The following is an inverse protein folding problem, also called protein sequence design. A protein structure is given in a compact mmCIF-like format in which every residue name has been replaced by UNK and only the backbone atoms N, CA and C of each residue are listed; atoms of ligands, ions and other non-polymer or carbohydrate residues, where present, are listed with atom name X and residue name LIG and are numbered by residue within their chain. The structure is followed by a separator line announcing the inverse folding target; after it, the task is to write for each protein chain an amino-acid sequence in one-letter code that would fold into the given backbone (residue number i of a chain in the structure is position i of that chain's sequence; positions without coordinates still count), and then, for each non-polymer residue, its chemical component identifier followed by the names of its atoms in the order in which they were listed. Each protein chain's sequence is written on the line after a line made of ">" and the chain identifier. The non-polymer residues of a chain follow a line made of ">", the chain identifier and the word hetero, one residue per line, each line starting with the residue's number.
data_IF_099985332551
#
_entry.id   IF_099985332551
#
_cell.length_a   1.000
_cell.length_b   1.000
_cell.length_c   1.000
_cell.angle_alpha   90.00
_cell.angle_beta   90.00
_cell.angle_gamma   90.00
#
_symmetry.space_group_name_H-M   'P 1'
#
loop_
_entity.id
_entity.type
_entity.pdbx_description
1 polymer ?
#
# COMPACT_ATOMS: atom_id res chain seq x y z
N UNK A 1 13.47 -49.29 5.48
CA UNK A 1 13.61 -49.10 6.99
C UNK A 1 12.73 -47.81 7.64
N UNK A 2 11.48 -48.39 8.24
CA UNK A 2 10.67 -47.31 9.23
C UNK A 2 11.91 -46.70 10.18
N UNK A 3 11.84 -45.70 10.27
CA UNK A 3 12.43 -45.22 11.63
C UNK A 3 11.82 -45.18 12.29
N UNK A 4 12.23 -46.23 13.67
CA UNK A 4 11.44 -46.05 14.99
C UNK A 4 11.18 -44.55 15.68
N UNK A 5 10.13 -44.04 15.75
CA UNK A 5 9.75 -42.76 16.52
C UNK A 5 10.49 -42.87 17.84
N UNK A 6 11.11 -41.95 18.31
CA UNK A 6 12.04 -41.86 19.21
C UNK A 6 10.77 -41.18 20.67
N UNK A 7 10.67 -41.64 21.71
CA UNK A 7 10.35 -40.94 22.60
C UNK A 7 10.81 -39.69 22.90
N UNK A 8 10.45 -38.34 23.43
CA UNK A 8 11.15 -37.86 24.38
C UNK A 8 12.18 -37.99 25.15
N UNK A 9 11.58 -39.02 25.90
CA UNK A 9 12.54 -39.41 27.11
C UNK A 9 13.82 -40.02 26.85
N UNK A 10 13.48 -40.85 25.66
CA UNK A 10 14.58 -41.87 25.22
C UNK A 10 15.53 -40.77 24.30
N UNK A 11 15.08 -39.69 23.38
CA UNK A 11 16.39 -38.44 23.00
C UNK A 11 16.92 -38.17 24.31
N UNK A 12 16.17 -37.44 25.46
CA UNK A 12 16.98 -36.78 26.59
C UNK A 12 18.35 -38.20 27.26
N UNK A 13 17.73 -38.98 27.49
CA UNK A 13 18.47 -40.25 27.49
C UNK A 13 19.97 -40.22 26.34
N UNK A 14 19.83 -39.98 25.58
CA UNK A 14 20.85 -40.22 24.38
C UNK A 14 21.68 -39.26 24.69
N UNK A 15 20.89 -37.91 24.45
CA UNK A 15 21.84 -36.54 24.79
C UNK A 15 22.90 -36.74 26.04
N UNK A 16 22.08 -37.47 27.06
CA UNK A 16 23.59 -37.36 28.29
C UNK A 16 23.96 -38.73 28.48
N UNK A 17 24.22 -39.62 27.13
CA UNK A 17 24.92 -40.62 27.44
C UNK A 17 26.32 -39.74 26.07
N UNK A 18 25.90 -38.98 25.09
CA UNK A 18 26.96 -38.31 24.58
C UNK A 18 27.61 -37.02 24.98
N UNK A 19 26.75 -36.42 26.02
CA UNK A 19 27.84 -35.35 27.06
C UNK A 19 28.71 -35.96 27.68
N UNK A 20 28.18 -37.53 28.53
CA UNK A 20 29.35 -38.36 29.13
C UNK A 20 30.35 -39.32 28.30
N UNK A 21 30.36 -39.47 26.96
CA UNK A 21 31.06 -39.73 26.32
C UNK A 21 32.00 -38.16 26.28
N UNK A 22 31.60 -37.00 26.09
CA UNK A 22 32.60 -35.87 25.28
C UNK A 22 32.94 -35.51 27.28
N UNK A 23 32.84 -35.48 27.77
CA UNK A 23 33.81 -35.56 29.06
C UNK A 23 34.55 -36.14 29.17
N UNK A 24 34.34 -37.74 28.67
CA UNK A 24 35.41 -38.84 28.71
C UNK A 24 36.22 -38.34 27.28
N UNK A 25 36.67 -37.29 27.05
CA UNK A 25 37.19 -36.95 25.44
C UNK A 25 36.67 -37.37 24.40
N UNK A 26 35.68 -37.98 24.25
CA UNK A 26 35.29 -38.25 22.97
C UNK A 26 34.95 -36.98 22.30
N UNK A 27 36.40 -36.31 21.05
CA UNK A 27 35.28 -35.32 20.48
C UNK A 27 34.41 -35.41 20.06
N UNK A 28 33.39 -34.59 19.04
CA UNK A 28 32.36 -34.31 17.90
C UNK A 28 31.14 -34.88 18.44
N UNK A 29 30.64 -35.23 20.02
CA UNK A 29 30.08 -35.84 20.08
C UNK A 29 28.95 -35.10 20.47
N UNK A 30 29.11 -33.94 21.12
CA UNK A 30 28.24 -33.00 21.78
C UNK A 30 27.40 -32.28 20.88
N UNK A 31 27.65 -32.52 19.77
CA UNK A 31 26.87 -31.44 18.42
C UNK A 31 25.53 -33.04 18.17
N UNK A 32 25.85 -33.89 18.36
CA UNK A 32 24.59 -35.12 18.17
C UNK A 32 23.64 -35.03 19.82
N UNK A 33 24.55 -34.61 20.91
CA UNK A 33 24.02 -34.31 22.29
C UNK A 33 22.96 -33.24 21.97
N UNK A 34 23.22 -32.13 21.25
CA UNK A 34 22.21 -31.25 21.14
C UNK A 34 21.51 -31.97 20.47
N UNK A 35 21.11 -32.61 19.14
CA UNK A 35 20.76 -32.10 18.47
C UNK A 35 19.48 -33.55 19.46
N UNK A 36 19.72 -34.49 19.76
CA UNK A 36 18.77 -34.89 20.66
C UNK A 36 18.10 -34.70 21.79
N UNK A 37 18.73 -33.70 22.61
CA UNK A 37 18.01 -32.33 23.49
C UNK A 37 17.41 -32.00 22.78
N UNK A 38 17.46 -31.01 21.78
CA UNK A 38 16.38 -31.00 21.15
C UNK A 38 15.52 -31.48 20.77
N UNK A 39 15.66 -32.67 20.50
CA UNK A 39 14.69 -33.49 20.37
C UNK A 39 13.30 -33.73 20.94
N UNK A 40 14.13 -33.96 22.13
CA UNK A 40 13.74 -34.69 23.69
C UNK A 40 13.28 -32.77 24.44
N UNK A 41 12.76 -31.82 23.35
CA UNK A 41 12.16 -30.07 24.02
C UNK A 41 13.40 -29.83 24.90
N UNK A 42 14.41 -30.17 25.53
CA UNK A 42 15.19 -30.03 26.34
C UNK A 42 16.51 -28.56 25.78
N UNK A 43 15.53 -27.75 25.13
CA UNK A 43 16.26 -26.32 24.30
C UNK A 43 17.80 -25.78 24.69
N UNK A 44 17.23 -26.05 26.40
CA UNK A 44 18.59 -24.98 27.70
C UNK A 44 20.03 -25.66 27.48
N UNK A 45 20.04 -27.22 27.38
CA UNK A 45 20.79 -28.08 27.31
C UNK A 45 21.54 -28.46 25.78
N UNK A 46 20.35 -28.71 24.98
CA UNK A 46 20.75 -28.42 23.34
C UNK A 46 21.43 -27.05 22.50
N UNK A 47 21.23 -26.11 23.07
CA UNK A 47 22.24 -24.59 22.82
C UNK A 47 23.51 -24.81 23.66
N UNK A 48 23.15 -25.22 24.93
CA UNK A 48 24.44 -25.07 25.45
C UNK A 48 25.50 -26.02 24.48
N UNK A 49 25.20 -27.96 24.65
CA UNK A 49 25.96 -28.49 23.61
C UNK A 49 26.72 -27.95 21.97
N UNK A 50 25.57 -27.25 21.48
CA UNK A 50 25.66 -26.33 20.13
C UNK A 50 26.82 -25.43 20.47
N UNK A 51 26.78 -24.62 21.41
CA UNK A 51 27.50 -23.26 21.79
C UNK A 51 28.48 -24.21 22.08
N UNK A 52 28.95 -25.02 23.12
CA UNK A 52 30.51 -25.84 23.28
C UNK A 52 31.29 -26.65 22.02
N UNK A 53 30.10 -26.95 20.94
CA UNK A 53 30.73 -27.55 20.40
C UNK A 53 31.23 -26.64 18.91
N UNK A 54 30.56 -25.65 19.23
CA UNK A 54 31.17 -24.50 17.74
C UNK A 54 29.66 -24.71 16.63
N UNK A 55 28.97 -25.59 16.51
CA UNK A 55 27.62 -26.10 16.22
C UNK A 55 26.80 -24.94 15.97
N UNK A 56 26.63 -23.69 16.20
CA UNK A 56 25.99 -22.48 16.56
C UNK A 56 25.22 -21.50 15.15
N UNK A 57 25.84 -22.28 14.24
CA UNK A 57 25.27 -21.89 12.96
C UNK A 57 24.48 -22.90 11.75
N UNK A 58 23.42 -23.54 12.36
CA UNK A 58 22.25 -24.29 12.23
C UNK A 58 20.80 -23.78 12.98
N UNK A 59 19.88 -24.63 11.59
CA UNK A 59 18.66 -23.76 12.19
C UNK A 59 17.76 -24.08 13.47
N UNK A 60 18.44 -25.25 13.70
CA UNK A 60 17.43 -26.05 15.38
C UNK A 60 18.25 -25.07 16.08
N UNK A 61 19.33 -24.69 16.34
CA UNK A 61 20.15 -23.91 17.14
C UNK A 61 19.39 -22.67 17.41
N UNK A 62 19.25 -21.67 16.17
CA UNK A 62 18.67 -20.32 16.26
C UNK A 62 17.19 -20.45 16.73
N UNK A 63 16.23 -21.37 16.38
CA UNK A 63 14.98 -22.14 16.87
C UNK A 63 14.99 -22.31 18.09
N UNK A 64 15.77 -22.98 18.56
CA UNK A 64 15.37 -23.25 20.28
C UNK A 64 15.82 -21.62 21.27
N UNK A 65 16.98 -21.12 20.03
CA UNK A 65 17.72 -19.76 21.24
C UNK A 65 16.57 -18.82 20.87
N UNK A 66 15.91 -18.50 19.85
CA UNK A 66 14.80 -17.82 20.13
C UNK A 66 13.87 -17.68 20.81
N UNK A 67 13.20 -19.26 20.99
CA UNK A 67 12.30 -19.57 22.10
C UNK A 67 13.11 -19.49 23.70
N UNK A 68 14.17 -19.79 23.71
CA UNK A 68 14.93 -19.29 25.35
C UNK A 68 14.82 -17.78 25.38
N UNK A 69 14.81 -17.58 24.53
CA UNK A 69 15.06 -15.41 24.83
C UNK A 69 13.66 -14.81 24.82
N UNK A 70 12.58 -15.60 24.43
CA UNK A 70 11.64 -15.16 24.53
C UNK A 70 11.13 -13.65 23.08
N UNK A 71 9.88 -13.18 23.16
CA UNK A 71 9.85 -12.36 22.37
C UNK A 71 9.34 -11.22 22.35
N UNK A 72 10.02 -9.70 22.22
CA UNK A 72 10.96 -10.20 21.06
C UNK A 72 12.07 -10.09 20.52
N UNK A 73 12.58 -10.59 21.77
CA UNK A 73 14.60 -10.72 22.04
C UNK A 73 14.73 -11.75 20.66
N UNK A 74 14.05 -12.87 20.45
CA UNK A 74 14.03 -14.29 19.89
C UNK A 74 14.35 -14.17 18.17
N UNK A 75 13.81 -12.82 17.69
CA UNK A 75 13.49 -12.38 16.74
C UNK A 75 14.78 -12.68 15.71
N UNK A 76 15.66 -12.09 16.23
CA UNK A 76 17.02 -12.07 15.54
C UNK A 76 17.31 -13.32 15.07
N UNK A 77 17.13 -14.47 15.83
CA UNK A 77 17.43 -15.99 15.40
C UNK A 77 16.36 -16.47 15.10
N UNK A 78 15.23 -16.31 15.17
CA UNK A 78 14.09 -16.19 13.75
C UNK A 78 14.32 -15.83 12.40
N UNK A 79 15.17 -15.05 12.13
CA UNK A 79 15.83 -14.73 10.89
C UNK A 79 16.68 -15.08 10.38
N UNK A 80 18.25 -15.70 11.36
CA UNK A 80 18.76 -16.48 11.22
C UNK A 80 18.50 -18.15 10.59
N UNK A 81 17.38 -18.38 11.24
CA UNK A 81 16.17 -19.39 10.80
C UNK A 81 15.49 -19.83 9.62
N UNK A 82 15.73 -17.98 9.12
CA UNK A 82 14.36 -17.90 8.09
C UNK A 82 13.33 -18.57 8.48
N UNK A 83 12.63 -18.38 9.58
CA UNK A 83 11.43 -18.33 9.77
C UNK A 83 10.95 -17.26 9.84
N UNK A 84 10.51 -16.29 8.93
CA UNK A 84 9.56 -15.09 8.68
C UNK A 84 7.98 -15.62 9.20
N UNK A 85 7.54 -16.28 9.12
CA UNK A 85 6.18 -16.78 9.14
C UNK A 85 6.11 -16.83 10.77
N UNK A 86 7.04 -17.23 11.83
CA UNK A 86 7.08 -17.45 13.12
C UNK A 86 7.18 -15.90 13.42
N UNK A 87 7.84 -15.40 13.13
CA UNK A 87 8.02 -13.46 13.33
C UNK A 87 6.97 -12.97 13.09
N UNK A 88 6.25 -13.08 12.26
CA UNK A 88 4.82 -11.90 11.73
C UNK A 88 3.85 -13.09 12.97
N UNK A 89 3.59 -14.17 13.58
CA UNK A 89 2.83 -14.88 13.99
C UNK A 89 3.15 -14.33 15.77
N UNK A 90 4.43 -14.25 16.02
CA UNK A 90 4.55 -13.87 17.43
C UNK A 90 4.47 -12.27 17.06
N UNK A 91 4.85 -11.61 16.09
CA UNK A 91 4.35 -10.11 16.13
C UNK A 91 2.88 -9.59 16.55
N UNK A 92 2.03 -11.05 15.67
CA UNK A 92 0.57 -10.75 15.64
C UNK A 92 -0.29 -10.84 17.22
N UNK A 93 0.37 -12.01 17.86
CA UNK A 93 -0.09 -12.46 19.33
C UNK A 93 0.33 -11.42 20.31
N UNK A 94 1.33 -10.01 20.05
CA UNK A 94 1.52 -9.51 20.89
C UNK A 94 0.53 -7.84 20.52
N UNK A 95 -0.63 -8.28 19.53
CA UNK A 95 -1.16 -7.02 19.35
C UNK A 95 -1.09 -6.18 18.95
N UNK A 96 0.30 -6.87 17.25
CA UNK A 96 1.49 -5.81 17.11
C UNK A 96 1.97 -4.90 18.23
N UNK A 97 3.02 -5.18 18.68
CA UNK A 97 3.12 -4.07 20.11
C UNK A 97 4.23 -3.28 19.67
N UNK A 98 4.00 -1.99 19.66
CA UNK A 98 4.64 -0.19 19.20
C UNK A 98 5.65 0.13 20.31
N UNK A 99 5.67 -0.75 21.14
CA UNK A 99 6.64 -0.52 22.07
C UNK A 99 7.97 -0.47 22.00
N UNK A 100 9.10 0.10 23.03
CA UNK A 100 10.52 0.20 22.59
C UNK A 100 11.12 -0.90 22.18
N UNK A 101 10.82 -2.47 22.66
CA UNK A 101 11.59 -3.42 22.44
C UNK A 101 11.38 -4.28 21.15
N UNK A 102 9.91 -4.29 20.88
CA UNK A 102 9.92 -4.28 19.42
C UNK A 102 10.34 -3.14 18.70
N UNK A 103 10.27 -2.14 18.47
CA UNK A 103 11.05 -1.27 17.82
C UNK A 103 12.42 -1.52 17.47
N UNK A 104 12.99 -1.99 18.66
CA UNK A 104 14.80 -2.45 18.46
C UNK A 104 14.82 -3.32 17.54
N UNK A 105 13.55 -4.27 17.53
CA UNK A 105 13.61 -5.25 16.01
C UNK A 105 12.87 -4.71 14.96
N UNK A 106 12.68 -3.62 14.70
CA UNK A 106 12.20 -3.40 13.87
C UNK A 106 12.68 -3.89 12.28
N UNK A 107 14.18 -3.57 11.75
CA UNK A 107 14.37 -4.30 10.48
C UNK A 107 13.89 -5.98 10.51
N UNK A 108 14.36 -6.58 11.61
CA UNK A 108 13.77 -8.00 11.46
C UNK A 108 12.22 -8.07 10.98
N UNK A 109 11.58 -7.47 11.52
CA UNK A 109 9.99 -7.48 11.17
C UNK A 109 9.94 -6.94 9.97
N UNK A 110 10.72 -6.03 9.57
CA UNK A 110 10.21 -5.62 8.24
C UNK A 110 10.84 -6.30 7.25
N UNK A 111 11.82 -7.24 7.38
CA UNK A 111 12.32 -8.21 6.35
C UNK A 111 11.39 -9.35 6.21
N UNK A 112 10.85 -9.74 7.30
CA UNK A 112 9.89 -10.87 7.21
C UNK A 112 8.28 -10.66 6.88
N UNK A 113 8.16 -9.26 7.01
CA UNK A 113 6.89 -8.78 6.41
C UNK A 113 6.89 -8.47 4.54
N UNK A 114 8.15 -8.04 4.84
CA UNK A 114 8.99 -7.53 3.11
C UNK A 114 8.86 -9.54 2.23
N UNK A 115 9.44 -10.07 2.80
CA UNK A 115 9.69 -11.94 2.20
C UNK A 115 7.85 -12.40 2.03
N UNK A 116 7.06 -12.19 3.20
CA UNK A 116 5.85 -12.96 3.37
C UNK A 116 4.86 -12.09 2.23
N UNK A 117 5.46 -10.83 1.38
CA UNK A 117 4.59 -10.30 0.36
C UNK A 117 3.12 -8.95 1.48
N UNK A 118 3.78 -8.65 2.95
CA UNK A 118 2.58 -8.37 3.52
C UNK A 118 2.79 -6.50 3.67
N UNK A 119 3.48 -6.18 2.77
CA UNK A 119 3.78 -4.81 2.80
C UNK A 119 2.90 -3.62 3.04
N UNK A 120 1.25 -3.79 2.97
CA UNK A 120 0.43 -3.25 3.69
C UNK A 120 0.33 -3.92 5.19
N UNK A 121 0.78 -4.35 5.88
CA UNK A 121 0.68 -4.69 7.38
C UNK A 121 2.08 -3.65 7.54
N UNK A 122 2.87 -3.89 6.85
CA UNK A 122 4.19 -2.93 7.21
C UNK A 122 4.06 -1.73 7.06
N UNK A 123 3.41 -0.79 6.04
CA UNK A 123 3.06 0.30 5.92
C UNK A 123 2.32 0.92 7.35
N UNK A 124 1.38 0.11 7.40
CA UNK A 124 0.30 0.51 8.07
C UNK A 124 0.99 0.57 9.76
N UNK A 125 2.03 -0.39 10.39
CA UNK A 125 2.50 -0.69 11.23
C UNK A 125 3.37 0.49 11.43
N UNK A 126 4.43 1.26 10.11
CA UNK A 126 5.10 2.56 10.54
C UNK A 126 4.76 3.97 10.76
N UNK A 127 2.78 3.72 9.85
CA UNK A 127 3.08 5.24 10.15
C UNK A 127 2.11 4.91 11.30
N UNK A 128 1.16 3.62 12.29
CA UNK A 128 1.40 3.72 13.53
C UNK A 128 2.54 4.01 14.59
N UNK A 129 3.65 3.81 14.56
CA UNK A 129 4.45 4.42 15.50
C UNK A 129 5.34 5.18 14.88
N UNK A 130 4.79 5.65 13.88
CA UNK A 130 5.29 7.66 13.20
C UNK A 130 6.65 7.40 13.06
N UNK A 131 6.92 5.88 12.25
CA UNK A 131 8.55 6.29 11.50
C UNK A 131 7.88 6.40 9.56
N UNK A 132 7.76 7.95 9.84
CA UNK A 132 7.50 8.65 8.73
C UNK A 132 8.51 8.24 7.72
N UNK A 133 9.59 8.19 7.27
CA UNK A 133 10.66 8.09 6.43
C UNK A 133 10.64 6.65 6.03
N UNK A 134 10.59 5.56 6.82
CA UNK A 134 10.33 4.02 6.03
C UNK A 134 9.18 3.76 5.89
N UNK A 135 7.59 4.47 5.82
CA UNK A 135 6.75 4.85 5.43
C UNK A 135 6.71 4.80 4.11
N UNK A 136 7.14 6.25 3.79
CA UNK A 136 7.31 6.92 2.38
C UNK A 136 8.35 5.87 1.61
N UNK A 137 9.47 5.13 2.31
CA UNK A 137 10.25 4.19 1.80
C UNK A 137 9.44 2.48 1.40
N UNK A 138 8.68 2.01 2.35
CA UNK A 138 7.55 1.06 1.90
C UNK A 138 6.90 1.62 0.90
N UNK A 139 6.78 2.59 1.36
CA UNK A 139 4.96 3.43 -0.24
C UNK A 139 5.64 2.95 -1.28
N UNK A 140 6.95 3.67 -1.52
CA UNK A 140 7.89 3.67 -2.87
C UNK A 140 7.69 2.05 -3.34
N UNK A 141 7.86 0.91 -2.69
CA UNK A 141 7.98 -0.59 -3.15
C UNK A 141 6.73 -1.26 -3.30
N UNK A 142 5.19 -0.09 -3.50
CA UNK A 142 4.15 -1.09 -3.23
C UNK A 142 3.67 -0.56 -5.03
N UNK A 143 2.76 -1.46 -4.95
CA UNK A 143 2.11 -1.31 -6.63
C UNK A 143 1.42 0.27 -6.50
N UNK A 144 1.21 0.78 -7.43
CA UNK A 144 0.97 2.26 -8.33
C UNK A 144 -0.28 2.50 -7.36
N UNK A 145 -1.47 1.99 -7.40
CA UNK A 145 -2.64 2.48 -6.92
C UNK A 145 -2.67 2.52 -5.18
N UNK A 146 -2.37 1.05 -4.68
CA UNK A 146 -1.75 1.11 -3.21
C UNK A 146 -1.16 2.26 -2.67
N UNK A 147 0.00 2.44 -3.40
CA UNK A 147 0.76 3.45 -3.05
C UNK A 147 0.12 4.90 -2.97
N UNK A 148 -0.75 5.36 -3.99
CA UNK A 148 -1.76 6.27 -4.12
C UNK A 148 -2.72 6.75 -2.57
N UNK A 149 -3.06 5.40 -2.21
CA UNK A 149 -4.49 5.39 -0.92
C UNK A 149 -2.90 5.86 0.26
N UNK A 150 -2.10 4.59 0.49
CA UNK A 150 -0.93 5.04 1.65
C UNK A 150 -0.29 6.49 1.19
N UNK A 151 -0.50 7.50 0.30
CA UNK A 151 0.28 8.55 0.50
C UNK A 151 -0.97 9.73 0.79
N UNK A 152 -2.13 9.38 0.16
CA UNK A 152 -3.23 9.91 1.41
C UNK A 152 -3.11 10.00 2.70
N UNK A 153 -3.38 8.56 3.04
CA UNK A 153 -3.30 8.14 4.92
C UNK A 153 -1.96 8.61 5.39
N UNK A 154 -0.61 8.78 4.84
CA UNK A 154 0.24 9.20 5.18
C UNK A 154 0.26 10.31 5.51
N UNK A 155 0.10 11.65 4.90
CA UNK A 155 -0.01 12.96 4.78
C UNK A 155 -0.83 13.35 5.99
N UNK A 156 -2.32 12.29 5.80
CA UNK A 156 -3.67 12.52 6.87
C UNK A 156 -2.63 12.20 8.47
N UNK A 157 -1.84 11.14 8.36
CA UNK A 157 -0.98 11.61 9.90
C UNK A 157 0.03 11.95 10.33
N UNK A 158 0.46 12.19 9.26
CA UNK A 158 0.99 13.64 9.06
C UNK A 158 0.80 15.02 9.43
N UNK A 159 -0.64 15.72 9.16
CA UNK A 159 -1.22 16.24 9.55
C UNK A 159 -1.61 16.37 11.06
N UNK A 160 -2.08 15.50 11.68
CA UNK A 160 -1.92 14.98 13.00
C UNK A 160 -1.08 14.56 13.92
N UNK A 161 -0.15 14.44 13.47
CA UNK A 161 1.26 14.22 14.52
C UNK A 161 2.22 15.58 14.92
N UNK A 162 2.72 15.13 16.07
CA UNK A 162 3.71 16.28 16.58
C UNK A 162 5.09 16.23 15.69
N UNK A 163 4.97 15.69 13.95
CA UNK A 163 5.98 16.25 13.94
C UNK A 163 6.38 17.67 13.39
N UNK A 164 8.03 18.45 13.85
CA UNK A 164 8.16 19.59 13.75
C UNK A 164 9.06 19.35 12.57
N UNK A 165 9.17 20.79 11.87
CA UNK A 165 10.25 21.40 11.23
C UNK A 165 11.87 20.94 11.16
N UNK A 166 12.29 20.59 12.17
CA UNK A 166 13.38 20.50 12.75
C UNK A 166 13.78 18.86 12.46
N UNK A 167 12.66 18.53 12.44
CA UNK A 167 12.91 16.52 12.98
C UNK A 167 12.74 16.15 11.33
N UNK A 168 12.00 16.91 10.88
CA UNK A 168 11.73 16.81 9.30
C UNK A 168 12.84 17.13 7.99
N UNK A 169 13.93 18.37 8.83
CA UNK A 169 14.95 18.64 8.42
C UNK A 169 15.77 17.77 7.59
N UNK A 170 16.38 16.77 7.23
CA UNK A 170 17.31 15.68 6.58
C UNK A 170 16.69 15.20 5.60
N UNK A 171 14.96 15.36 5.73
CA UNK A 171 14.28 14.37 4.92
C UNK A 171 13.44 15.42 3.82
N UNK A 172 13.20 16.64 4.02
CA UNK A 172 12.10 17.18 3.33
C UNK A 172 11.85 17.29 2.11
N UNK A 173 13.11 17.12 1.29
CA UNK A 173 12.88 16.70 0.18
C UNK A 173 12.21 15.27 -0.24
N UNK A 174 11.86 14.59 0.44
CA UNK A 174 11.46 12.92 0.29
C UNK A 174 9.93 13.23 1.01
N UNK A 175 9.72 14.17 1.88
CA UNK A 175 8.60 14.60 2.37
C UNK A 175 7.33 15.22 1.20
N UNK A 176 8.10 16.64 0.84
CA UNK A 176 7.71 17.02 -0.20
C UNK A 176 7.19 16.16 -1.71
N UNK A 177 8.40 15.44 -1.55
CA UNK A 177 7.95 14.63 -2.95
C UNK A 177 6.68 13.53 -2.81
N UNK A 178 6.67 13.36 -1.70
CA UNK A 178 5.42 12.40 -1.17
C UNK A 178 4.09 13.17 -1.59
N UNK A 179 4.04 14.19 -1.04
CA UNK A 179 2.91 15.63 -1.20
C UNK A 179 2.80 15.86 -2.51
N UNK A 180 3.54 16.08 -3.46
CA UNK A 180 3.35 16.65 -4.82
C UNK A 180 3.14 15.50 -5.32
N UNK A 181 3.53 14.10 -4.80
CA UNK A 181 3.29 12.63 -5.81
C UNK A 181 1.14 12.96 -5.68
N UNK A 182 1.16 12.80 -4.57
CA UNK A 182 -0.45 13.27 -4.00
C UNK A 182 -1.05 13.79 -4.65
N UNK A 183 -0.66 15.01 -4.66
CA UNK A 183 -1.27 16.47 -5.35
C UNK A 183 -1.34 16.13 -7.37
N UNK A 184 -0.55 15.17 -7.56
CA UNK A 184 -0.73 15.49 -8.67
C UNK A 184 -1.81 14.24 -9.32
N UNK A 185 -2.58 13.65 -8.59
CA UNK A 185 -3.70 12.71 -8.69
C UNK A 185 -5.11 13.25 -8.92
N UNK A 186 -5.40 13.81 -9.59
CA UNK A 186 -6.50 14.54 -10.13
C UNK A 186 -7.33 14.58 -9.44
N UNK A 187 -8.04 13.49 -8.51
CA UNK A 187 -9.29 13.23 -7.53
C UNK A 187 -8.54 13.75 -6.16
N UNK A 188 -7.67 14.13 -5.93
CA UNK A 188 -6.95 14.42 -4.40
C UNK A 188 -8.03 14.72 -3.72
N UNK A 189 -8.62 16.28 -3.91
CA UNK A 189 -9.82 16.83 -3.23
C UNK A 189 -10.32 16.02 -2.45
N UNK A 190 -11.11 14.61 -2.82
CA UNK A 190 -12.06 13.79 -2.87
C UNK A 190 -11.57 13.20 -1.73
N UNK A 191 -10.38 13.00 -1.58
CA UNK A 191 -9.60 11.80 -0.76
C UNK A 191 -8.94 12.71 0.38
N UNK A 192 -8.79 13.12 0.63
CA UNK A 192 -7.80 14.36 1.49
C UNK A 192 -8.28 15.83 1.78
N UNK A 193 -8.06 16.44 2.76
CA UNK A 193 -8.75 17.96 2.76
C UNK A 193 -7.61 18.80 2.81
N UNK A 194 -8.01 20.06 2.32
CA UNK A 194 -6.69 21.06 1.91
C UNK A 194 -6.29 21.76 3.35
N UNK A 195 -6.69 21.43 4.36
CA UNK A 195 -6.19 22.09 5.36
C UNK A 195 -5.45 20.66 6.10
N UNK A 196 -5.80 19.23 5.53
CA UNK A 196 -4.31 18.22 6.10
C UNK A 196 -3.22 18.28 5.39
N UNK A 197 -3.42 18.47 3.94
CA UNK A 197 -1.91 19.09 2.96
C UNK A 197 -1.27 20.61 3.60
N UNK A 198 -1.97 21.35 3.35
CA UNK A 198 -1.21 22.49 4.39
C UNK A 198 -0.59 22.40 5.66
N UNK A 199 -1.41 21.87 6.73
CA UNK A 199 -0.58 21.34 8.04
C UNK A 199 0.34 20.50 7.54
N UNK A 200 0.28 19.45 6.75
CA UNK A 200 1.45 18.33 6.63
C UNK A 200 2.69 19.16 5.63
N UNK A 201 2.35 20.35 5.40
CA UNK A 201 3.71 21.13 4.20
C UNK A 201 3.91 22.04 5.64
N UNK A 202 3.33 22.52 6.54
CA UNK A 202 3.94 23.60 7.54
C UNK A 202 4.85 22.39 8.69
N UNK A 203 4.29 20.89 8.95
CA UNK A 203 5.24 20.43 9.89
C UNK A 203 6.49 19.71 9.03
N UNK A 204 6.60 19.86 7.68
CA UNK A 204 8.24 19.36 6.86
C UNK A 204 8.70 20.51 6.96
N UNK A 205 8.64 22.09 6.82
CA UNK A 205 9.13 23.59 6.97
C UNK A 205 9.74 23.69 6.01
N UNK A 206 9.01 23.49 4.70
CA UNK A 206 9.50 23.78 3.35
C UNK A 206 8.70 25.05 3.50
N UNK A 207 8.92 26.10 3.67
CA UNK A 207 8.23 27.60 3.65
C UNK A 207 7.74 27.81 2.43
N UNK A 208 8.64 27.83 1.19
CA UNK A 208 8.31 28.37 -0.08
C UNK A 208 7.02 27.49 -0.63
N UNK A 209 6.94 26.38 -1.34
CA UNK A 209 6.03 25.14 -1.66
C UNK A 209 4.77 25.43 -0.94
N UNK A 210 4.59 25.48 0.59
CA UNK A 210 4.22 26.06 1.44
C UNK A 210 2.93 27.28 1.18
N UNK A 211 3.63 28.05 1.20
CA UNK A 211 3.14 29.55 0.88
C UNK A 211 2.56 29.79 -1.00
N UNK A 212 2.89 28.97 -1.73
CA UNK A 212 2.63 28.90 -3.34
C UNK A 212 1.41 27.56 -3.05
N UNK A 213 1.43 27.24 -2.21
CA UNK A 213 0.16 25.76 -1.90
C UNK A 213 -1.05 26.70 -1.14
N UNK A 214 -1.27 27.34 -0.18
CA UNK A 214 -1.84 28.65 0.29
C UNK A 214 -2.38 29.17 -1.11
N UNK A 215 -1.36 30.03 -1.37
CA UNK A 215 -1.86 31.03 -2.53
C UNK A 215 -2.92 30.41 -4.02
N UNK A 216 -3.09 29.34 -4.01
CA UNK A 216 -4.25 28.73 -4.98
C UNK A 216 -5.73 28.81 -4.06
N UNK A 217 -5.45 29.32 -3.35
CA UNK A 217 -6.99 28.82 -2.23
C UNK A 217 -7.34 30.61 -1.67
N UNK A 218 -6.63 32.18 -2.39
CA UNK A 218 -6.47 33.15 -1.85
C UNK A 218 -8.09 33.83 -2.66
N UNK A 219 -8.45 33.05 -3.32
CA UNK A 219 -9.89 33.64 -4.21
C UNK A 219 -11.12 32.74 -4.12
N UNK A 220 -10.58 31.64 -3.25
CA UNK A 220 -12.09 30.21 -3.33
C UNK A 220 -12.97 31.13 -2.94
N UNK A 221 -14.47 30.31 -3.30
CA UNK A 221 -15.61 30.44 -3.11
C UNK A 221 -16.20 29.44 -2.04
N UNK A 222 -15.36 29.21 -0.79
CA UNK A 222 -15.44 28.63 -0.14
C UNK A 222 -14.70 29.79 1.05
N UNK A 223 -15.22 30.35 2.12
CA UNK A 223 -15.18 31.60 2.55
C UNK A 223 -14.24 31.26 4.22
N UNK A 224 -14.91 29.84 4.82
CA UNK A 224 -13.56 29.58 5.78
C UNK A 224 -12.43 28.99 5.11
N UNK A 225 -12.29 28.18 3.73
CA UNK A 225 -11.19 27.96 3.67
C UNK A 225 -10.23 28.90 3.06
N UNK A 226 -11.01 30.18 2.24
CA UNK A 226 -10.14 31.11 2.19
C UNK A 226 -9.42 31.94 2.86
N UNK A 227 -10.10 32.12 4.20
CA UNK A 227 -9.72 32.47 5.40
C UNK A 227 -8.75 31.71 6.23
N UNK A 228 -8.79 30.58 6.39
CA UNK A 228 -7.89 29.77 6.46
C UNK A 228 -6.63 29.60 6.46
N UNK A 229 -6.65 29.82 4.44
CA UNK A 229 -5.15 29.55 3.70
C UNK A 229 -4.56 31.37 3.80
N UNK A 230 -5.33 32.19 4.15
CA UNK A 230 -4.67 33.37 4.18
C UNK A 230 -3.95 33.74 5.82
N UNK A 231 -5.16 33.16 6.70
CA UNK A 231 -4.28 33.10 8.08
C UNK A 231 -2.96 32.20 8.20
N UNK A 232 -2.91 31.27 7.66
CA UNK A 232 -1.82 30.02 7.38
C UNK A 232 -0.62 30.69 6.77
N UNK A 233 -0.99 31.46 5.48
CA UNK A 233 -0.05 32.06 4.56
C UNK A 233 0.52 33.66 5.31
N UNK A 234 0.04 33.74 5.73
CA UNK A 234 0.53 34.66 7.17
C UNK A 234 1.46 33.97 7.82
N UNK A 235 0.95 33.43 9.00
CA UNK A 235 1.92 32.82 9.82
C UNK A 235 3.35 32.17 9.32
N UNK A 236 3.54 31.59 8.54
CA UNK A 236 4.22 30.87 7.40
C UNK A 236 5.03 32.26 7.38
N UNK A 237 4.55 33.22 6.35
CA UNK A 237 5.51 34.26 5.85
C UNK A 237 6.03 34.89 7.46
N UNK A 238 5.22 35.01 8.49
CA UNK A 238 6.17 35.53 9.43
C UNK A 238 7.17 34.76 9.96
N UNK A 239 7.48 33.23 10.04
CA UNK A 239 8.59 32.54 9.99
C UNK A 239 10.02 32.82 8.94
N UNK A 240 8.81 32.94 7.80
CA UNK A 240 10.35 32.94 6.36
C UNK A 240 11.05 34.36 7.03
N UNK A 241 9.71 35.13 7.58
CA UNK A 241 10.88 36.85 8.30
C UNK A 241 11.83 36.61 9.49
N UNK A 242 11.43 35.51 10.29
CA UNK A 242 12.04 35.02 11.43
C UNK A 242 13.68 34.32 10.95
N UNK A 243 13.24 33.24 9.34
CA UNK A 243 14.56 32.51 9.50
C UNK A 243 15.16 33.92 8.67
N UNK A 244 15.07 35.04 7.52
CA UNK A 244 15.42 36.20 6.83
C UNK A 244 16.31 37.02 8.15
N UNK A 245 15.95 36.93 8.69
CA UNK A 245 16.62 38.41 9.92
C UNK A 245 17.73 37.99 10.28
N UNK A 246 18.45 37.25 11.12
CA UNK A 246 19.68 36.55 11.13
C UNK A 246 20.51 36.90 9.66
N UNK A 247 19.94 36.12 8.31
CA UNK A 247 20.84 35.98 7.12
C UNK A 247 20.89 37.11 6.17
N UNK A 248 19.61 37.92 5.87
CA UNK A 248 19.23 38.55 5.24
C UNK A 248 18.39 39.88 5.27
N UNK A 249 19.05 40.69 6.21
CA UNK A 249 18.19 41.85 7.04
C UNK A 249 17.14 42.28 5.82
N UNK A 250 17.16 42.77 4.87
CA UNK A 250 16.83 43.50 3.52
C UNK A 250 15.81 42.88 3.33
N UNK A 251 15.94 41.68 2.92
CA UNK A 251 14.65 40.56 2.34
C UNK A 251 13.47 40.38 3.64
N UNK A 252 14.60 40.65 4.67
CA UNK A 252 13.30 40.18 6.08
C UNK A 252 12.45 41.53 6.45
N UNK A 253 13.02 42.57 5.39
CA UNK A 253 12.01 43.96 5.88
C UNK A 253 11.03 44.19 4.66
N UNK A 254 11.32 43.44 3.35
CA UNK A 254 10.48 42.75 2.46
C UNK A 254 9.50 41.97 2.77
N UNK A 255 9.79 40.85 2.87
CA UNK A 255 8.85 40.23 3.71
C UNK A 255 7.78 40.87 4.50
N UNK A 256 8.28 41.26 5.86
CA UNK A 256 7.59 42.36 6.22
C UNK A 256 6.47 43.24 5.34
N UNK A 257 7.20 44.28 4.29
CA UNK A 257 6.02 44.37 3.89
C UNK A 257 4.78 44.04 3.09
N UNK A 258 5.60 42.78 2.69
CA UNK A 258 4.36 41.91 2.33
C UNK A 258 3.42 41.74 3.11
N UNK A 259 3.89 41.63 4.28
CA UNK A 259 2.88 40.79 5.12
C UNK A 259 1.91 41.59 5.69
N UNK A 260 2.37 43.13 6.23
CA UNK A 260 1.79 44.17 6.52
C UNK A 260 0.37 44.94 5.54
N UNK A 261 0.91 44.22 3.67
CA UNK A 261 0.12 44.86 2.98
C UNK A 261 -0.86 44.09 3.39
N UNK A 262 -0.47 42.77 2.94
CA UNK A 262 -1.52 41.18 2.99
C UNK A 262 -2.81 41.22 4.13
N UNK A 263 -1.83 41.34 5.30
CA UNK A 263 -2.25 41.87 6.46
C UNK A 263 -3.83 42.64 6.40
N UNK A 264 -3.21 43.81 5.55
CA UNK A 264 -4.53 44.71 5.84
C UNK A 264 -5.49 44.91 4.75
N UNK A 265 -5.03 44.36 3.65
CA UNK A 265 -5.87 43.57 2.87
C UNK A 265 -7.18 42.76 2.88
N UNK A 266 -6.90 41.89 3.90
CA UNK A 266 -7.30 40.53 4.38
C UNK A 266 -8.07 40.80 5.80
N UNK A 267 -7.68 42.18 5.88
CA UNK A 267 -8.16 42.64 7.97
C UNK A 267 -8.14 41.56 8.55
N UNK A 268 -6.83 41.30 8.45
CA UNK A 268 -6.15 40.22 9.90
C UNK A 268 -4.65 40.86 10.65
N UNK A 269 -5.09 40.60 12.03
CA UNK A 269 -3.86 41.05 12.74
C UNK A 269 -2.80 39.85 12.65
N UNK A 270 -1.24 40.15 12.30
CA UNK A 270 -0.23 39.37 12.12
C UNK A 270 -0.20 38.77 13.53
N UNK A 271 -0.55 40.01 14.56
CA UNK A 271 0.28 39.25 16.06
C UNK A 271 -0.38 38.50 16.63
N UNK A 272 -2.05 38.42 16.15
CA UNK A 272 -2.99 37.26 16.86
C UNK A 272 -2.35 36.13 16.28
N UNK A 273 -1.97 35.84 15.14
CA UNK A 273 -1.75 34.55 14.56
C UNK A 273 -1.03 33.42 15.52
N UNK A 274 -1.03 32.40 15.66
CA UNK A 274 -0.36 31.16 15.67
C UNK A 274 0.68 30.81 14.65
N UNK A 275 1.84 30.98 15.03
CA UNK A 275 2.76 30.62 14.35
C UNK A 275 2.64 29.09 13.80
N UNK A 276 2.53 28.26 14.70
CA UNK A 276 2.43 26.91 14.85
C UNK A 276 1.35 26.11 13.86
N UNK A 277 1.40 25.04 12.96
CA UNK A 277 0.26 24.38 12.69
C UNK A 277 -0.45 24.15 13.48
N UNK A 278 -1.66 24.18 12.99
CA UNK A 278 -3.12 23.99 14.06
C UNK A 278 -3.33 22.64 14.20
N UNK A 279 -3.96 22.09 15.44
CA UNK A 279 -4.21 20.49 15.48
C UNK A 279 -5.41 20.40 14.85
N UNK A 280 -5.68 19.33 14.13
CA UNK A 280 -6.31 19.07 12.74
C UNK A 280 -7.48 19.02 13.58
N UNK A 281 -7.60 18.07 15.13
CA UNK A 281 -8.47 17.25 15.85
C UNK A 281 -9.11 18.41 16.70
N UNK A 282 -8.66 19.78 16.54
CA UNK A 282 -9.50 21.02 17.11
C UNK A 282 -10.01 21.74 16.55
N UNK A 283 -9.86 21.69 14.95
CA UNK A 283 -10.51 22.66 14.16
C UNK A 283 -11.82 22.93 14.24
N UNK A 284 -12.68 23.88 15.06
CA UNK A 284 -14.07 23.67 14.88
C UNK A 284 -14.67 24.21 13.48
N UNK A 285 -14.28 24.31 12.34
CA UNK A 285 -14.89 24.40 11.39
C UNK A 285 -15.01 23.31 10.69
N UNK A 286 -15.69 22.33 11.08
CA UNK A 286 -15.74 21.17 10.05
C UNK A 286 -15.77 20.88 8.62
N UNK A 287 -16.24 22.19 7.72
CA UNK A 287 -16.36 22.48 6.52
C UNK A 287 -14.59 22.35 6.32
N UNK A 288 -14.25 22.64 7.11
CA UNK A 288 -12.87 22.77 6.52
C UNK A 288 -12.15 21.15 6.05
N UNK A 289 -12.53 20.38 6.88
CA UNK A 289 -12.01 19.07 6.75
C UNK A 289 -13.41 18.17 6.06
N UNK A 290 -14.07 19.08 5.15
CA UNK A 290 -14.92 17.88 4.65
C UNK A 290 -13.88 18.04 3.14
N UNK A 291 -14.17 16.92 2.55
CA UNK A 291 -13.75 16.47 1.13
C UNK A 291 -14.38 16.87 -0.25
N UNK A 292 -13.82 17.56 -0.81
CA UNK A 292 -14.76 18.13 -1.98
C UNK A 292 -15.88 16.80 -3.02
N UNK A 293 -16.74 17.40 -2.84
CA UNK A 293 -18.03 16.69 -3.49
C UNK A 293 -17.34 16.31 -5.03
N UNK A 294 -17.38 14.77 -5.15
CA UNK A 294 -17.45 14.31 -6.87
C UNK A 294 -18.11 15.72 -7.35
N UNK A 295 -17.16 16.35 -8.31
CA UNK A 295 -17.82 17.32 -9.34
C UNK A 295 -18.48 16.97 -10.14
N UNK A 296 -19.88 17.24 -10.45
CA UNK A 296 -21.02 17.03 -11.11
C UNK A 296 -20.51 17.21 -12.62
N UNK A 297 -19.88 17.83 -12.87
CA UNK A 297 -18.61 18.17 -13.99
C UNK A 297 -18.01 17.07 -14.58
N UNK A 298 -17.39 16.24 -13.39
CA UNK A 298 -17.41 14.89 -13.63
C UNK A 298 -17.90 13.83 -12.94
N UNK A 299 -19.34 14.01 -12.91
CA UNK A 299 -19.65 12.85 -13.34
C UNK A 299 -20.09 12.36 -14.22
N UNK A 300 -18.96 11.66 -15.06
CA UNK A 300 -19.18 10.78 -16.13
C UNK A 300 -20.93 9.79 -16.02
N UNK A 301 -21.71 10.09 -17.12
CA UNK A 301 -22.81 9.16 -16.17
C UNK A 301 -22.25 8.23 -16.31
N UNK A 302 -22.48 7.31 -15.46
CA UNK A 302 -22.17 5.69 -14.55
C UNK A 302 -21.54 5.01 -15.71
N UNK A 303 -19.78 4.51 -16.20
CA UNK A 303 -19.85 4.21 -17.07
C UNK A 303 -20.39 3.47 -17.65
N UNK A 304 -21.19 2.43 -16.49
CA UNK A 304 -21.39 1.09 -16.43
C UNK A 304 -22.77 1.13 -17.76
N UNK A 305 -23.68 2.02 -17.66
CA UNK A 305 -24.90 1.92 -18.29
C UNK A 305 -24.93 2.22 -19.86
N UNK A 306 -23.27 2.48 -20.30
CA UNK A 306 -23.24 2.21 -21.60
C UNK A 306 -22.49 1.29 -22.28
N UNK A 307 -21.73 0.90 -21.04
CA UNK A 307 -20.53 -0.26 -21.55
C UNK A 307 -20.84 -1.44 -21.92
N UNK A 308 -22.29 -1.97 -20.79
CA UNK A 308 -23.06 -3.39 -21.31
C UNK A 308 -24.16 -3.20 -20.98
N UNK A 309 -24.80 -4.04 -22.79
CA UNK A 309 -26.23 -4.30 -22.67
C UNK A 309 -26.37 -5.27 -22.71
N UNK A 310 -27.87 -5.63 -22.29
CA UNK A 310 -28.61 -6.91 -22.59
C UNK A 310 -28.40 -7.60 -21.59
N UNK A 311 -27.60 -7.44 -20.13
CA UNK A 311 -27.61 -8.28 -19.13
C UNK A 311 -29.34 -8.91 -18.46
N UNK A 312 -29.03 -9.98 -18.07
CA UNK A 312 -30.78 -10.44 -17.43
C UNK A 312 -30.75 -9.63 -15.88
N UNK A 313 -31.43 -9.22 -15.55
CA UNK A 313 -32.00 -8.57 -14.60
C UNK A 313 -31.80 -9.26 -13.10
N UNK A 314 -31.14 -8.28 -12.21
CA UNK A 314 -30.56 -9.22 -11.26
C UNK A 314 -28.67 -9.41 -11.23
N UNK A 315 -28.39 -9.56 -12.51
CA UNK A 315 -26.90 -9.78 -12.18
C UNK A 315 -25.71 -8.71 -11.45
N UNK A 316 -25.10 -9.42 -11.00
CA UNK A 316 -24.22 -8.55 -10.29
C UNK A 316 -22.77 -8.19 -10.65
N UNK A 317 -22.66 -7.35 -10.99
CA UNK A 317 -21.57 -6.62 -11.66
C UNK A 317 -20.47 -6.41 -10.35
N UNK A 318 -19.18 -6.85 -10.65
CA UNK A 318 -17.79 -6.68 -10.13
C UNK A 318 -16.88 -5.55 -10.84
N UNK A 319 -16.47 -4.66 -9.99
CA UNK A 319 -15.59 -3.72 -10.86
C UNK A 319 -14.16 -5.00 -10.77
N UNK A 320 -13.30 -4.60 -11.72
CA UNK A 320 -12.11 -5.43 -11.70
C UNK A 320 -11.38 -4.57 -11.03
N UNK A 321 -11.35 -4.04 -10.11
CA UNK A 321 -10.35 -2.67 -9.52
C UNK A 321 -10.28 -1.60 -10.20
N UNK A 322 -9.46 -0.71 -9.57
CA UNK A 322 -9.12 0.83 -9.82
C UNK A 322 -8.51 0.73 -11.16
N UNK A 323 -7.73 -0.08 -12.07
CA UNK A 323 -6.74 0.11 -12.38
C UNK A 323 -6.94 -0.24 -13.69
N UNK A 324 -8.54 -1.54 -14.06
CA UNK A 324 -8.70 -1.50 -15.84
C UNK A 324 -9.99 -0.65 -15.48
N UNK A 325 -10.24 -0.54 -16.79
CA UNK A 325 -11.44 0.14 -17.43
C UNK A 325 -12.23 -1.23 -17.57
N UNK A 326 -12.89 -2.16 -16.10
CA UNK A 326 -13.23 -3.15 -16.52
C UNK A 326 -13.58 -4.30 -15.29
N UNK A 327 -14.38 -4.91 -15.37
CA UNK A 327 -15.96 -5.60 -14.93
C UNK A 327 -16.09 -7.25 -15.48
N UNK A 328 -16.41 -7.53 -14.46
CA UNK A 328 -16.76 -9.59 -14.38
C UNK A 328 -18.32 -9.22 -13.92
N UNK A 329 -19.19 -9.95 -14.53
CA UNK A 329 -20.56 -10.68 -14.10
C UNK A 329 -20.03 -12.19 -14.48
N UNK A 330 -21.72 -13.01 -13.69
CA UNK A 330 -21.69 -14.56 -13.98
C UNK A 330 -22.79 -14.44 -14.75
N UNK A 331 -23.08 -15.14 -15.51
CA UNK A 331 -24.17 -15.71 -16.07
C UNK A 331 -24.20 -17.20 -16.48
N UNK A 332 -25.27 -18.01 -15.42
CA UNK A 332 -25.18 -19.32 -15.48
C UNK A 332 -23.70 -19.95 -14.81
N UNK A 333 -23.16 -20.71 -15.45
CA UNK A 333 -21.76 -21.32 -15.28
C UNK A 333 -20.91 -20.08 -15.99
N UNK A 334 -21.17 -19.54 -16.71
CA UNK A 334 -20.09 -18.45 -17.58
C UNK A 334 -20.50 -17.59 -17.05
N UNK A 335 -18.29 -16.96 -16.77
CA UNK A 335 -18.13 -15.80 -15.64
C UNK A 335 -17.39 -15.23 -17.41
N UNK A 336 -17.90 -13.99 -17.18
CA UNK A 336 -17.05 -13.10 -18.31
C UNK A 336 -16.53 -11.83 -17.46
N UNK A 337 -15.24 -11.50 -18.02
CA UNK A 337 -14.22 -10.65 -17.50
C UNK A 337 -13.66 -9.60 -18.97
N UNK A 338 -14.07 -8.44 -19.13
CA UNK A 338 -14.01 -7.26 -20.11
C UNK A 338 -12.94 -6.56 -18.92
N UNK A 339 -12.04 -6.16 -19.68
CA UNK A 339 -11.48 -4.94 -19.26
C UNK A 339 -10.74 -4.11 -20.37
N UNK A 340 -10.82 -2.90 -20.68
CA UNK A 340 -10.07 -2.23 -21.89
C UNK A 340 -8.50 -1.65 -21.44
N UNK A 341 -7.83 -2.13 -22.15
CA UNK A 341 -6.24 -1.59 -21.56
C UNK A 341 -6.04 -0.29 -22.23
N UNK A 342 -5.68 0.39 -22.39
CA UNK A 342 -5.33 1.21 -23.95
C UNK A 342 -6.05 1.09 -25.08
N UNK A 343 -5.68 0.79 -26.40
CA UNK A 343 -7.01 0.73 -27.46
C UNK A 343 -7.52 -0.67 -27.45
N UNK A 344 -6.93 -2.01 -26.64
CA UNK A 344 -7.04 -3.29 -26.89
C UNK A 344 -8.52 -3.30 -25.93
N UNK A 345 -9.39 -3.92 -26.44
CA UNK A 345 -11.01 -5.03 -25.54
C UNK A 345 -10.37 -5.83 -25.38
N UNK A 346 -10.24 -6.22 -24.15
CA UNK A 346 -9.50 -7.46 -23.32
C UNK A 346 -11.50 -8.27 -22.71
N UNK A 347 -11.74 -9.48 -23.23
CA UNK A 347 -12.79 -10.21 -22.68
C UNK A 347 -12.24 -11.45 -22.70
N UNK A 348 -12.39 -12.03 -21.83
CA UNK A 348 -12.07 -13.50 -20.57
C UNK A 348 -13.71 -14.06 -20.56
N UNK A 349 -14.11 -15.05 -21.16
CA UNK A 349 -15.23 -15.78 -21.48
C UNK A 349 -14.56 -17.42 -20.17
N UNK A 350 -14.89 -17.61 -18.80
CA UNK A 350 -14.88 -18.72 -18.45
C UNK A 350 -15.93 -19.51 -18.07
N UNK A 351 -15.83 -20.67 -18.65
CA UNK A 351 -16.64 -21.79 -17.83
C UNK A 351 -16.49 -22.53 -16.64
N UNK A 352 -17.40 -22.18 -15.78
CA UNK A 352 -16.68 -22.22 -14.44
C UNK A 352 -16.76 -23.78 -13.99
N UNK A 353 -17.81 -24.81 -15.08
CA UNK A 353 -17.78 -25.92 -15.04
C UNK A 353 -16.37 -26.39 -15.14
N UNK A 354 -15.73 -26.66 -16.50
CA UNK A 354 -15.26 -27.05 -17.58
C UNK A 354 -13.78 -26.73 -16.86
N UNK A 355 -13.97 -25.26 -16.45
CA UNK A 355 -12.43 -24.65 -16.18
C UNK A 355 -11.92 -24.04 -17.85
N UNK A 356 -12.93 -24.32 -18.49
CA UNK A 356 -12.28 -23.79 -19.90
C UNK A 356 -12.40 -22.44 -20.55
N UNK A 357 -11.35 -21.60 -20.59
CA UNK A 357 -11.39 -20.04 -21.20
C UNK A 357 -11.30 -19.90 -22.46
N UNK A 358 -12.08 -18.95 -22.66
CA UNK A 358 -11.55 -18.25 -24.34
C UNK A 358 -11.34 -16.85 -24.01
N UNK A 359 -10.48 -16.47 -24.27
CA UNK A 359 -9.54 -15.27 -24.41
C UNK A 359 -9.94 -14.37 -25.53
N UNK A 360 -10.28 -13.47 -25.85
CA UNK A 360 -10.68 -12.11 -26.72
C UNK A 360 -10.03 -11.01 -26.09
N UNK A 361 -9.28 -10.99 -27.62
CA UNK A 361 -8.28 -9.44 -27.36
C UNK A 361 -8.89 -8.91 -29.12
N UNK A 362 -8.82 -7.27 -28.84
CA UNK A 362 -9.52 -6.68 -30.16
C UNK A 362 -8.63 -5.41 -29.74
N UNK A 363 -7.28 -5.35 -30.63
CA UNK A 363 -6.89 -3.93 -31.20
C UNK A 363 -7.88 -3.40 -32.59
N UNK A 364 -8.48 -2.58 -32.36
CA UNK A 364 -9.08 -1.59 -32.96
C UNK A 364 -8.69 -0.32 -34.50
N UNK A 365 -7.32 -0.55 -33.58
CA UNK A 365 -6.39 0.40 -34.62
C UNK A 365 -5.44 -0.85 -35.53
N UNK A 366 -4.88 -2.16 -35.17
CA UNK A 366 -4.10 -2.54 -35.98
C UNK A 366 -5.28 -3.51 -36.52
N UNK A 367 -6.55 -3.78 -36.81
CA UNK A 367 -7.53 -4.60 -37.05
C UNK A 367 -7.11 -6.40 -36.75
N UNK A 368 -6.08 -6.34 -35.24
CA UNK A 368 -5.61 -7.33 -34.87
C UNK A 368 -6.72 -8.20 -34.14
N UNK A 369 -7.24 -9.56 -34.17
CA UNK A 369 -8.19 -10.33 -33.61
C UNK A 369 -6.98 -11.57 -32.79
N UNK A 370 -7.05 -11.71 -32.12
CA UNK A 370 -6.68 -12.97 -30.64
C UNK A 370 -7.81 -13.74 -29.88
N UNK A 371 -8.14 -14.82 -30.71
CA UNK A 371 -8.60 -15.44 -30.24
C UNK A 371 -8.38 -16.82 -29.27
N UNK A 372 -7.95 -16.91 -28.08
CA UNK A 372 -7.29 -18.03 -27.38
C UNK A 372 -6.16 -17.91 -27.94
N UNK A 373 -5.51 -19.13 -28.60
CA UNK A 373 -4.09 -19.33 -28.92
C UNK A 373 -4.23 -18.80 -30.30
N UNK A 374 -4.98 -18.28 -31.35
CA UNK A 374 -5.00 -17.93 -32.62
C UNK A 374 -4.63 -16.69 -32.54
N UNK A 375 -4.02 -16.07 -33.48
CA UNK A 375 -3.97 -14.86 -34.11
C UNK A 375 -4.50 -14.29 -35.36
N UNK A 376 -5.76 -13.70 -35.75
CA UNK A 376 -6.14 -13.51 -36.76
C UNK A 376 -6.00 -12.35 -37.37
N UNK A 377 -5.15 -12.14 -38.28
CA UNK A 377 -5.43 -10.56 -39.48
C UNK A 377 -5.90 -10.72 -40.39
N UNK A 378 -7.15 -10.31 -40.43
CA UNK A 378 -8.56 -10.01 -41.19
C UNK A 378 -8.05 -8.81 -42.29
N UNK A 379 -8.02 -9.58 -43.23
CA UNK A 379 -7.70 -8.64 -44.31
C UNK A 379 -8.87 -7.78 -45.10
N UNK A 380 -10.20 -8.16 -45.13
CA UNK A 380 -11.36 -7.51 -45.23
C UNK A 380 -13.16 -7.54 -44.84
N UNK A 381 -12.59 -8.02 -43.74
CA UNK A 381 -13.73 -7.97 -42.82
C UNK A 381 -13.64 -7.16 -41.68
N UNK A 382 -15.07 -6.65 -41.06
CA UNK A 382 -15.64 -5.74 -39.89
C UNK A 382 -16.09 -7.20 -38.99
N UNK A 383 -16.55 -7.74 -38.97
CA UNK A 383 -17.02 -9.15 -38.24
C UNK A 383 -16.32 -10.76 -37.97
N UNK A 384 -16.10 -11.32 -37.19
CA UNK A 384 -15.64 -12.74 -36.57
C UNK A 384 -16.47 -13.27 -35.28
N UNK A 385 -16.92 -14.77 -36.15
CA UNK A 385 -18.09 -15.11 -35.04
C UNK A 385 -17.36 -16.22 -34.44
N UNK A 386 -17.76 -16.42 -33.20
CA UNK A 386 -17.46 -17.92 -32.92
C UNK A 386 -18.59 -18.47 -31.72
N UNK A 387 -17.93 -19.91 -31.74
CA UNK A 387 -18.86 -20.94 -31.33
C UNK A 387 -18.55 -21.66 -30.18
N UNK A 388 -18.69 -21.64 -28.67
CA UNK A 388 -18.91 -22.51 -28.25
C UNK A 388 -18.45 -24.27 -28.44
N UNK A 389 -17.75 -25.22 -28.49
CA UNK A 389 -17.71 -26.07 -28.62
C UNK A 389 -18.82 -27.00 -28.11
N UNK A 390 -19.17 -26.68 -27.12
CA UNK A 390 -20.64 -27.20 -26.00
C UNK A 390 -21.73 -26.60 -27.05
N UNK A 391 -21.93 -26.14 -27.33
CA UNK A 391 -22.86 -25.09 -27.94
C UNK A 391 -23.72 -23.60 -26.79
N UNK A 392 -23.14 -23.36 -25.99
CA UNK A 392 -23.78 -23.31 -24.73
C UNK A 392 -23.31 -21.63 -25.02
N UNK A 393 -22.83 -21.10 -25.67
CA UNK A 393 -22.65 -19.70 -26.22
C UNK A 393 -21.86 -19.48 -27.49
N UNK A 394 -22.68 -18.31 -28.20
CA UNK A 394 -21.50 -18.07 -29.73
C UNK A 394 -21.86 -16.40 -29.52
N UNK A 395 -20.45 -15.84 -30.08
CA UNK A 395 -20.00 -14.61 -29.95
C UNK A 395 -20.25 -14.04 -31.57
N UNK A 396 -19.69 -12.72 -31.54
CA UNK A 396 -19.65 -11.95 -33.27
C UNK A 396 -18.34 -10.77 -32.14
N UNK A 397 -17.77 -10.57 -33.20
CA UNK A 397 -16.64 -10.04 -32.37
C UNK A 397 -16.51 -8.69 -33.38
N UNK A 398 -17.18 -7.41 -33.32
CA UNK A 398 -16.99 -6.81 -34.13
C UNK A 398 -15.42 -5.43 -33.88
N UNK A 399 -14.65 -5.07 -35.50
CA UNK A 399 -12.83 -4.60 -34.67
C UNK A 399 -12.54 -3.63 -35.49
N UNK A 400 -13.60 -3.40 -36.73
CA UNK A 400 -13.38 -2.17 -37.62
C UNK A 400 -15.17 -1.36 -37.62
N UNK A 401 -14.67 -0.42 -38.33
CA UNK A 401 -15.88 1.00 -38.48
C UNK A 401 -17.01 1.43 -37.40
N UNK A 402 -17.17 0.22 -36.44
CA UNK A 402 -17.86 0.41 -34.99
C UNK A 402 -17.08 0.70 -33.83
N UNK A 403 -17.32 1.40 -32.94
CA UNK A 403 -16.58 1.17 -31.45
C UNK A 403 -16.25 -0.38 -31.17
N UNK A 404 -14.98 -1.13 -30.62
CA UNK A 404 -14.92 -2.47 -30.87
C UNK A 404 -15.48 -2.93 -29.96
N UNK A 405 -16.58 -4.06 -29.99
CA UNK A 405 -17.27 -4.64 -29.08
C UNK A 405 -17.33 -6.05 -29.48
N UNK A 406 -17.60 -6.83 -28.37
CA UNK A 406 -18.03 -8.28 -28.64
C UNK A 406 -19.27 -8.46 -28.02
N UNK A 407 -20.65 -9.35 -28.94
CA UNK A 407 -21.63 -9.61 -29.00
C UNK A 407 -21.80 -10.88 -28.75
N UNK A 408 -22.39 -11.18 -27.20
CA UNK A 408 -22.41 -12.74 -26.79
C UNK A 408 -24.08 -13.23 -27.53
N UNK A 409 -24.61 -14.08 -27.53
CA UNK A 409 -25.35 -15.39 -27.60
C UNK A 409 -25.08 -16.17 -26.94
N UNK A 410 -26.12 -16.62 -25.10
CA UNK A 410 -26.14 -17.36 -24.02
C UNK A 410 -27.14 -18.36 -24.54
N UNK A 411 -27.37 -19.32 -24.48
CA UNK A 411 -28.07 -20.38 -24.71
C UNK A 411 -28.85 -19.97 -23.34
N UNK A 412 -30.47 -19.84 -23.35
CA UNK A 412 -31.41 -19.46 -22.26
C UNK A 412 -31.29 -17.88 -21.75
N UNK A 413 -30.84 -17.45 -22.75
CA UNK A 413 -31.31 -15.74 -22.48
C UNK A 413 -31.26 -15.45 -23.93
N UNK A 414 -32.86 -14.44 -23.46
CA UNK A 414 -33.41 -13.90 -24.74
C UNK A 414 -32.56 -12.71 -25.42
N UNK A 415 -31.37 -11.85 -24.55
CA UNK A 415 -31.38 -10.69 -24.96
C UNK A 415 -29.64 -11.06 -25.15
N UNK A 416 -29.40 -10.49 -25.78
CA UNK A 416 -27.69 -9.84 -26.58
C UNK A 416 -27.11 -9.56 -25.59
N UNK A 417 -25.98 -9.87 -25.18
CA UNK A 417 -24.86 -9.57 -24.40
C UNK A 417 -24.18 -8.30 -25.10
N UNK A 418 -23.81 -6.99 -25.00
CA UNK A 418 -22.69 -6.09 -26.29
C UNK A 418 -21.39 -5.61 -24.70
N UNK A 419 -20.18 -5.76 -25.00
CA UNK A 419 -19.51 -5.76 -23.67
C UNK A 419 -18.32 -4.44 -24.73
#
# INVERSE_FOLDING_TARGET
>A
MREKILDPEEWQRFGEVLEGLDEAKYNGVLELGGDCYYRAKNLRRAVRCWQESGANQKREYYLAQAELSGFPEGLPYLEKALDFERIIVEWEKSGKSGNQQWIKHLDCLGRALERQNRLRDWINYLIRIKRWIDAIAAIEKCGKLEAILFRFELIRQISRSNLTPEQARDFRGRYLALIEKALSVSNWRQKLAVVEVGIALEKIGELVPTLKFYERFFNSNEPPLKQFAQERWLATKLKQKEYSLVAEPIRAQEIQQDITRRAKEWNIDPATLNSDPPRVDLIENHKLLQLSPPDPSQANPDPMDDQVQGLPPGTKIRLLGPEADGFSFQIGHIQVKRAKRNNILWVLLTDIYSSKALQIDVDGIQGKVRIGELMLEVADGHQLSFNSITGDYRGTVFYRDEQPRVELHIRGISSIISL
#
